data_IF_475179078969
#
_entry.id   IF_475179078969
#
_cell.length_a   1.000
_cell.length_b   1.000
_cell.length_c   1.000
_cell.angle_alpha   90.00
_cell.angle_beta   90.00
_cell.angle_gamma   90.00
#
_symmetry.space_group_name_H-M   'P 1'
#
loop_
_entity.id
_entity.type
_entity.pdbx_description
1 polymer ?
#
# COMPACT_ATOMS: atom_id res chain seq x y z
N UNK A 1 -17.00 5.43 -12.29
CA UNK A 1 -16.14 4.66 -11.05
C UNK A 1 -16.32 6.03 -10.62
N UNK A 2 -16.84 6.61 -8.95
CA UNK A 2 -16.40 7.54 -8.17
C UNK A 2 -14.94 7.47 -7.70
N UNK A 3 -14.35 8.72 -7.11
CA UNK A 3 -12.93 8.50 -6.76
C UNK A 3 -12.49 7.90 -5.77
N UNK A 4 -13.76 7.61 -4.88
CA UNK A 4 -14.10 6.71 -3.77
C UNK A 4 -13.90 5.10 -3.81
N UNK A 5 -14.59 4.88 -5.11
CA UNK A 5 -14.75 3.58 -5.70
C UNK A 5 -13.63 3.42 -6.31
N UNK A 6 -12.68 4.22 -7.07
CA UNK A 6 -10.92 3.82 -7.56
C UNK A 6 -9.96 3.86 -6.30
N UNK A 7 -10.42 4.44 -5.25
CA UNK A 7 -9.35 4.70 -3.94
C UNK A 7 -9.87 3.17 -3.49
N UNK A 8 -10.66 2.86 -3.53
CA UNK A 8 -11.07 1.41 -2.36
C UNK A 8 -10.47 0.01 -3.55
N UNK A 9 -10.87 0.22 -4.75
CA UNK A 9 -9.80 -0.54 -5.48
C UNK A 9 -8.73 -0.77 -5.69
N UNK A 10 -8.14 0.15 -5.78
CA UNK A 10 -6.49 0.38 -5.92
C UNK A 10 -5.78 0.00 -4.06
N UNK A 11 -6.21 0.41 -3.37
CA UNK A 11 -5.91 -0.16 -1.60
C UNK A 11 -6.31 -1.10 -1.91
N UNK A 12 -6.97 -2.21 -2.48
CA UNK A 12 -7.30 -3.75 -1.88
C UNK A 12 -6.41 -4.47 -3.14
N UNK A 13 -6.09 -3.74 -4.27
CA UNK A 13 -5.35 -4.26 -5.27
C UNK A 13 -3.63 -4.57 -4.70
N UNK A 14 -3.54 -3.43 -4.06
CA UNK A 14 -2.05 -3.17 -3.98
C UNK A 14 -2.19 -4.10 -2.54
N UNK A 15 -3.53 -3.83 -1.52
CA UNK A 15 -2.95 -5.00 -0.06
C UNK A 15 -2.65 -6.26 -0.63
N UNK A 16 -3.25 -6.52 -1.55
CA UNK A 16 -3.18 -8.56 -2.20
C UNK A 16 -1.92 -8.43 -2.70
N UNK A 17 -1.42 -7.18 -3.06
CA UNK A 17 0.20 -7.46 -3.43
C UNK A 17 0.87 -7.21 -2.71
N UNK A 18 0.85 -6.68 -1.33
CA UNK A 18 1.66 -7.03 -0.01
C UNK A 18 1.47 -8.05 0.44
N UNK A 19 0.10 -9.04 0.55
CA UNK A 19 -0.33 -10.10 0.92
C UNK A 19 0.69 -11.08 0.13
N UNK A 20 1.13 -11.07 -0.81
CA UNK A 20 2.07 -11.86 -1.39
C UNK A 20 3.44 -11.24 -1.49
N UNK A 21 4.02 -10.36 -1.29
CA UNK A 21 4.89 -10.18 -0.92
C UNK A 21 5.53 -10.45 0.98
N UNK A 22 4.43 -10.54 1.58
CA UNK A 22 4.62 -10.77 2.88
C UNK A 22 5.01 -12.32 2.70
N UNK A 23 4.05 -13.33 1.73
CA UNK A 23 3.95 -14.85 1.78
C UNK A 23 5.19 -15.19 1.37
N UNK A 24 5.62 -14.33 0.03
CA UNK A 24 7.24 -14.24 -0.28
C UNK A 24 8.35 -14.45 0.47
N UNK A 25 8.32 -13.62 1.36
CA UNK A 25 9.34 -13.19 2.72
C UNK A 25 9.20 -14.29 3.83
N UNK A 26 8.15 -15.50 3.56
CA UNK A 26 8.27 -16.62 4.60
C UNK A 26 7.64 -15.79 5.76
N UNK A 27 6.55 -14.34 5.69
CA UNK A 27 5.60 -13.82 6.92
C UNK A 27 4.53 -14.39 6.25
N UNK A 28 3.54 -14.21 7.38
CA UNK A 28 1.94 -14.26 7.12
C UNK A 28 1.19 -13.41 6.29
N UNK A 29 0.70 -13.83 5.25
CA UNK A 29 0.20 -13.33 4.00
C UNK A 29 -0.87 -11.48 4.97
N UNK A 30 -1.71 -11.83 6.07
CA UNK A 30 -2.24 -11.01 6.42
C UNK A 30 -1.79 -9.53 6.61
N UNK A 31 -0.42 -10.04 7.61
CA UNK A 31 0.17 -8.72 7.36
C UNK A 31 0.65 -7.88 6.66
N UNK A 32 1.62 -8.33 5.80
CA UNK A 32 1.75 -7.74 4.70
C UNK A 32 0.25 -6.84 3.97
N UNK A 33 -0.74 -8.09 3.51
CA UNK A 33 -1.99 -6.89 3.78
C UNK A 33 -2.51 -5.47 4.30
N UNK A 34 -2.07 -5.92 5.81
CA UNK A 34 -2.52 -4.70 6.51
C UNK A 34 -1.72 -3.47 6.46
N UNK A 35 -0.46 -4.12 6.34
CA UNK A 35 0.81 -2.75 6.14
C UNK A 35 0.38 -2.24 5.16
N UNK A 36 0.07 -2.39 3.87
CA UNK A 36 -0.41 -1.42 2.51
C UNK A 36 -1.86 -1.43 3.08
N UNK A 37 -2.68 -1.77 3.00
CA UNK A 37 -4.39 -1.29 3.47
C UNK A 37 -3.73 -0.01 4.64
N UNK A 38 -3.18 -0.16 5.75
CA UNK A 38 -2.84 1.00 6.78
C UNK A 38 -1.87 1.91 5.78
N UNK A 39 -0.67 1.82 5.79
CA UNK A 39 0.14 3.13 5.33
C UNK A 39 -0.93 3.98 4.03
N UNK A 40 -1.52 3.21 2.99
CA UNK A 40 -2.11 3.85 2.53
C UNK A 40 -3.57 5.00 2.90
N UNK A 41 -3.74 4.09 3.89
CA UNK A 41 -5.43 4.68 4.42
C UNK A 41 -4.88 5.85 5.21
N UNK A 42 -3.79 5.68 5.80
CA UNK A 42 -3.03 6.82 6.91
C UNK A 42 -2.47 7.89 6.22
N UNK A 43 -1.72 7.38 5.14
CA UNK A 43 -1.36 8.89 3.96
C UNK A 43 -2.28 9.82 3.37
N UNK A 44 -3.27 8.86 3.05
CA UNK A 44 -4.62 9.31 2.56
C UNK A 44 -4.93 10.31 3.22
N UNK A 45 -5.49 9.74 4.30
CA UNK A 45 -6.06 10.99 5.45
C UNK A 45 -5.20 11.78 5.91
N UNK A 46 -3.90 11.63 5.86
CA UNK A 46 -2.64 12.68 6.70
C UNK A 46 -2.56 13.63 5.49
N UNK A 47 -2.73 13.33 3.76
CA UNK A 47 -2.38 14.27 3.15
C UNK A 47 -3.81 15.23 2.71
N UNK A 48 -4.65 14.96 2.44
CA UNK A 48 -5.92 15.52 2.75
C UNK A 48 -6.66 16.43 4.02
N UNK A 49 -5.82 16.45 4.88
CA UNK A 49 -6.56 17.01 5.94
C UNK A 49 -5.13 18.21 5.64
N UNK A 50 -3.33 17.84 5.84
CA UNK A 50 -2.57 19.15 5.24
C UNK A 50 -2.82 19.39 4.68
N UNK A 51 -3.70 19.49 3.44
CA UNK A 51 -3.70 19.96 2.19
C UNK A 51 -2.53 19.73 0.92
N UNK A 52 -1.58 19.11 0.99
CA UNK A 52 -0.29 19.20 0.37
C UNK A 52 -0.54 18.08 -0.86
N UNK A 53 -0.39 18.90 -1.75
CA UNK A 53 -0.07 18.34 -3.36
C UNK A 53 1.04 18.08 -3.69
N UNK A 54 1.93 17.38 -3.62
CA UNK A 54 2.74 16.74 -3.71
C UNK A 54 3.22 15.24 -3.86
N UNK A 55 2.67 14.68 -4.81
CA UNK A 55 2.68 13.27 -5.25
C UNK A 55 4.36 12.22 -4.50
N UNK A 56 5.30 13.15 -4.59
CA UNK A 56 6.72 12.36 -4.35
C UNK A 56 6.65 12.41 -2.78
N UNK A 57 6.12 13.60 -1.53
CA UNK A 57 6.24 13.79 -0.60
C UNK A 57 5.02 13.03 0.23
N UNK A 58 3.78 12.53 -0.52
CA UNK A 58 2.87 11.39 -0.18
C UNK A 58 3.69 10.14 -0.41
N UNK A 59 4.38 9.33 -1.30
CA UNK A 59 4.66 8.57 -1.77
C UNK A 59 6.41 8.07 -0.48
N UNK A 60 6.96 8.82 -0.46
CA UNK A 60 7.80 8.79 0.76
C UNK A 60 7.00 8.58 2.23
N UNK A 61 6.21 9.52 2.84
CA UNK A 61 5.55 9.40 3.76
C UNK A 61 4.96 7.63 3.77
N UNK A 62 4.54 7.31 2.68
CA UNK A 62 3.51 6.12 2.27
C UNK A 62 4.73 5.34 3.01
N UNK A 63 5.85 5.57 2.45
CA UNK A 63 7.12 4.09 2.69
C UNK A 63 7.16 4.15 4.20
N UNK A 64 7.64 5.16 4.53
CA UNK A 64 8.00 5.43 6.08
C UNK A 64 6.42 4.97 7.21
N UNK A 65 4.95 5.29 6.42
CA UNK A 65 4.32 4.77 7.86
C UNK A 65 4.02 3.49 7.12
N UNK A 66 4.28 2.56 6.23
CA UNK A 66 4.75 1.20 6.25
C UNK A 66 5.93 0.53 6.98
N UNK A 67 7.05 1.31 6.87
CA UNK A 67 7.75 0.49 7.81
C UNK A 67 7.64 0.79 9.11
N UNK A 68 7.32 1.65 9.68
CA UNK A 68 5.97 1.71 11.14
C UNK A 68 5.51 0.58 11.05
N UNK A 69 4.71 0.61 10.48
CA UNK A 69 3.16 -0.55 10.72
C UNK A 69 4.13 -1.71 10.48
N UNK A 70 4.88 -2.38 9.26
CA UNK A 70 5.94 -3.40 9.74
C UNK A 70 6.47 -3.81 10.86
N UNK A 71 6.90 -2.75 11.44
CA UNK A 71 7.42 -2.59 12.74
C UNK A 71 6.74 -3.21 14.01
N UNK A 72 5.85 -2.02 13.98
CA UNK A 72 4.33 -2.99 14.78
C UNK A 72 4.01 -4.61 14.83
N UNK A 73 4.37 -5.01 13.57
CA UNK A 73 3.68 -6.21 13.61
C UNK A 73 4.78 -7.14 13.36
N UNK A 74 6.05 -6.95 14.08
CA UNK A 74 7.23 -7.42 14.25
C UNK A 74 7.71 -8.10 12.78
N UNK A 75 7.75 -7.35 11.88
CA UNK A 75 8.50 -7.76 10.63
C UNK A 75 9.77 -7.18 10.40
N UNK A 76 10.52 -7.83 9.59
CA UNK A 76 11.93 -7.52 9.84
C UNK A 76 11.96 -6.60 8.78
N UNK A 77 13.24 -6.26 8.56
CA UNK A 77 12.69 -4.84 7.30
C UNK A 77 12.86 -5.36 6.38
N UNK A 78 13.77 -6.20 5.93
CA UNK A 78 13.64 -7.48 4.45
C UNK A 78 12.45 -7.68 4.01
N UNK A 79 11.56 -8.43 5.38
CA UNK A 79 10.01 -8.54 4.66
C UNK A 79 9.13 -7.58 4.49
N UNK A 80 9.32 -6.70 5.29
CA UNK A 80 8.67 -5.32 4.81
C UNK A 80 9.01 -4.89 4.03
N UNK A 81 10.19 -4.84 3.04
CA UNK A 81 10.26 -4.36 1.93
C UNK A 81 9.74 -4.88 0.79
N UNK A 82 10.21 -6.39 1.06
CA UNK A 82 9.22 -7.39 0.02
C UNK A 82 8.02 -7.17 -0.45
N UNK A 83 7.16 -6.52 0.98
CA UNK A 83 5.68 -6.35 0.93
C UNK A 83 5.49 -5.07 0.21
N UNK A 84 6.20 -3.95 0.30
CA UNK A 84 6.27 -2.60 -0.11
C UNK A 84 6.62 -3.06 -1.95
N UNK A 85 7.21 -3.96 -2.06
CA UNK A 85 7.87 -4.04 -3.44
C UNK A 85 6.30 -5.05 -4.17
N UNK A 86 6.15 -5.63 -3.04
CA UNK A 86 4.59 -6.08 -3.99
C UNK A 86 3.44 -5.42 -3.75
N UNK A 87 2.64 -4.30 -2.88
CA UNK A 87 2.29 -3.66 -2.92
C UNK A 87 1.70 -2.50 -4.41
N UNK A 88 3.61 -2.16 -4.74
CA UNK A 88 4.04 -0.90 -5.68
C UNK A 88 3.42 -1.96 -7.15
N UNK A 89 3.98 -3.32 -7.08
CA UNK A 89 3.88 -4.24 -8.36
C UNK A 89 2.60 -4.32 -8.17
N UNK A 90 1.43 -4.33 -7.16
CA UNK A 90 -0.16 -4.44 -7.93
C UNK A 90 -0.61 -3.23 -8.19
N UNK A 91 0.03 -1.84 -7.57
CA UNK A 91 -0.47 -0.48 -7.98
C UNK A 91 -0.49 -0.50 -9.67
N UNK A 92 0.85 -0.63 -10.23
CA UNK A 92 0.39 -1.54 -11.69
C UNK A 92 -0.54 -1.97 -12.29
N UNK A 93 -0.65 -3.06 -11.79
CA UNK A 93 -2.17 -4.07 -11.78
C UNK A 93 -3.19 -3.37 -11.64
N UNK A 94 -3.76 -2.57 -11.00
CA UNK A 94 -4.42 -1.87 -10.68
C UNK A 94 -5.13 -0.85 -11.14
N UNK A 95 -3.48 0.21 -11.67
CA UNK A 95 -3.65 1.02 -12.84
C UNK A 95 -4.17 0.17 -14.13
N UNK A 96 -3.56 -0.57 -14.72
CA UNK A 96 -3.99 -1.45 -15.66
C UNK A 96 -5.23 -1.95 -15.59
N UNK A 97 -6.07 -2.36 -14.84
CA UNK A 97 -7.24 -3.29 -14.73
C UNK A 97 -8.16 -2.02 -14.87
N UNK A 98 -7.88 -0.36 -13.96
CA UNK A 98 -8.95 0.41 -13.85
C UNK A 98 -8.81 0.97 -15.44
N UNK A 99 -7.67 1.20 -16.07
CA UNK A 99 -7.60 1.83 -17.34
C UNK A 99 -8.47 0.38 -18.67
N UNK A 100 -9.21 0.02 -18.23
CA UNK A 100 -9.62 -0.98 -19.20
C UNK A 100 -11.00 -1.18 -18.49
N UNK A 101 -11.05 -0.63 -17.50
CA UNK A 101 -13.03 -0.41 -17.30
C UNK A 101 -13.74 1.14 -17.21
N UNK A 102 -12.61 1.82 -17.32
CA UNK A 102 -12.98 2.96 -17.04
C UNK A 102 -12.82 3.72 -18.57
#
# INVERSE_FOLDING_TARGET
MTEVELAVVTILTCSVGGALGAKNAKAEAWKGFVIIAVSMIVTMVMFTLLNVDNDVVVSLASIVIAGVVGAILKMSPRQTSLVIIGGLLFAVVAAVLISLIS
#
